data_IF_576116760717
#
_entry.id   IF_576116760717
#
_cell.length_a   1.000
_cell.length_b   1.000
_cell.length_c   1.000
_cell.angle_alpha   90.00
_cell.angle_beta   90.00
_cell.angle_gamma   90.00
#
_symmetry.space_group_name_H-M   'P 1'
#
loop_
_entity.id
_entity.type
_entity.pdbx_description
1 polymer ?
#
# COMPACT_ATOMS: atom_id res chain seq x y z
N UNK A 1 7.04 8.03 -10.78
CA UNK A 1 5.96 9.01 -10.48
C UNK A 1 5.36 7.81 -8.96
N UNK A 2 4.35 9.12 -8.13
CA UNK A 2 3.54 8.82 -6.83
C UNK A 2 1.87 9.10 -7.36
N UNK A 3 0.87 8.34 -6.88
CA UNK A 3 -0.28 8.66 -6.72
C UNK A 3 -1.37 7.81 -6.00
N UNK A 4 -2.05 9.20 -5.55
CA UNK A 4 -3.08 8.65 -4.45
C UNK A 4 -4.36 8.40 -4.98
N UNK A 5 -5.23 7.95 -4.14
CA UNK A 5 -6.97 8.23 -4.78
C UNK A 5 -7.34 8.28 -3.17
N UNK A 6 -8.89 8.35 -3.33
CA UNK A 6 -9.86 8.44 -1.74
C UNK A 6 -9.75 7.00 -1.45
N UNK A 7 -9.71 6.94 0.06
CA UNK A 7 -9.83 5.40 0.56
C UNK A 7 -11.13 5.09 0.28
N UNK A 8 -11.51 3.84 -0.03
CA UNK A 8 -13.03 3.32 -0.36
C UNK A 8 -13.56 2.71 0.67
N UNK A 9 -14.00 4.04 2.05
CA UNK A 9 -14.59 3.49 3.04
C UNK A 9 -15.95 5.00 2.82
N UNK A 10 -16.61 4.76 3.47
CA UNK A 10 -18.31 5.61 3.35
C UNK A 10 -17.74 6.46 4.56
N UNK A 11 -17.09 6.15 5.47
CA UNK A 11 -17.19 6.59 6.83
C UNK A 11 -15.92 7.21 7.11
N UNK A 12 -14.88 7.74 5.80
CA UNK A 12 -13.58 7.87 6.06
C UNK A 12 -13.19 9.04 5.35
N UNK A 13 -14.12 10.18 4.81
CA UNK A 13 -13.52 11.08 3.51
C UNK A 13 -12.49 12.13 3.66
N UNK A 14 -11.58 11.86 5.10
CA UNK A 14 -10.33 12.72 5.15
C UNK A 14 -9.13 12.15 4.73
N UNK A 15 -9.86 10.20 4.25
CA UNK A 15 -8.31 9.73 4.32
C UNK A 15 -8.36 9.19 2.68
N UNK A 16 -7.14 9.66 2.05
CA UNK A 16 -6.35 9.22 1.23
C UNK A 16 -5.24 7.63 1.07
N UNK A 17 -5.54 7.36 0.06
CA UNK A 17 -4.68 5.81 -0.16
C UNK A 17 -3.86 6.18 -1.16
N UNK A 18 -2.56 5.64 -1.22
CA UNK A 18 -1.40 4.98 -2.25
C UNK A 18 -2.20 4.64 -3.15
N UNK A 19 -2.34 4.94 -4.40
CA UNK A 19 -2.86 4.32 -5.61
C UNK A 19 -1.53 3.39 -6.11
N UNK A 20 -0.07 3.90 -6.56
CA UNK A 20 0.97 3.65 -7.58
C UNK A 20 1.92 4.40 -7.13
N UNK A 21 3.06 3.93 -6.96
CA UNK A 21 4.05 3.97 -6.81
C UNK A 21 5.22 3.37 -7.48
N UNK A 22 6.03 4.43 -8.66
CA UNK A 22 6.33 3.67 -9.92
C UNK A 22 8.16 4.27 -9.82
N UNK A 23 9.05 3.73 -9.66
CA UNK A 23 10.57 4.30 -9.73
C UNK A 23 11.18 3.34 -10.97
N UNK A 24 12.09 4.13 -11.87
CA UNK A 24 12.06 3.21 -13.15
C UNK A 24 13.67 2.32 -12.54
N UNK A 25 13.54 1.64 -13.44
CA UNK A 25 14.36 0.23 -12.39
C UNK A 25 16.03 0.96 -12.61
N UNK A 26 16.53 2.03 -13.70
CA UNK A 26 17.68 2.77 -13.42
C UNK A 26 17.89 3.57 -12.39
N UNK A 27 16.69 3.75 -11.50
CA UNK A 27 16.69 4.46 -10.17
C UNK A 27 16.33 4.05 -9.12
N UNK A 28 16.27 2.74 -9.62
CA UNK A 28 15.91 1.85 -7.56
C UNK A 28 16.98 1.79 -6.86
N UNK A 29 16.66 1.76 -5.90
CA UNK A 29 17.77 2.07 -4.70
C UNK A 29 18.16 3.32 -4.39
N UNK A 30 18.09 3.68 -5.35
CA UNK A 30 18.29 5.81 -4.33
C UNK A 30 17.78 6.13 -3.41
N UNK A 31 16.90 5.50 -2.66
CA UNK A 31 15.96 6.19 -1.85
C UNK A 31 14.64 6.99 -2.52
N UNK A 32 14.81 7.13 -4.04
CA UNK A 32 13.19 7.95 -4.20
C UNK A 32 12.13 7.47 -3.97
N UNK A 33 11.57 6.70 -3.47
CA UNK A 33 10.52 5.85 -3.75
C UNK A 33 9.94 6.63 -2.22
N UNK A 34 11.43 6.72 -0.93
CA UNK A 34 10.92 6.98 0.06
C UNK A 34 10.53 8.55 0.04
N UNK A 35 11.56 9.10 -0.90
CA UNK A 35 11.20 10.67 -0.96
C UNK A 35 9.67 11.20 -1.20
N UNK A 36 9.14 10.26 -2.28
CA UNK A 36 8.12 10.39 -2.78
C UNK A 36 6.91 10.40 -2.20
N UNK A 37 7.32 9.32 -1.19
CA UNK A 37 5.96 8.81 -0.81
C UNK A 37 5.97 9.85 0.98
N UNK A 38 7.18 10.55 1.59
CA UNK A 38 7.15 10.78 2.49
C UNK A 38 6.40 12.39 2.56
N UNK A 39 7.30 13.11 1.03
CA UNK A 39 6.30 14.02 0.88
C UNK A 39 5.02 14.41 0.32
N UNK A 40 4.59 13.04 -0.67
CA UNK A 40 3.42 12.65 -0.47
C UNK A 40 2.25 12.78 0.77
N UNK A 41 2.74 12.41 1.96
CA UNK A 41 2.29 12.74 2.99
C UNK A 41 2.55 13.72 3.51
N UNK A 42 3.15 14.72 3.89
CA UNK A 42 3.27 15.67 4.16
C UNK A 42 2.29 16.71 3.55
N UNK A 43 2.22 16.31 1.80
CA UNK A 43 1.75 17.63 0.95
C UNK A 43 -0.40 17.27 1.35
N UNK A 44 -0.53 16.02 1.50
CA UNK A 44 -1.63 15.24 2.34
C UNK A 44 -2.06 15.76 3.96
N UNK A 45 -1.22 16.01 4.83
CA UNK A 45 -1.20 16.03 5.64
C UNK A 45 -1.22 17.98 5.95
N UNK A 46 -0.59 18.66 5.18
CA UNK A 46 -0.95 20.09 4.96
C UNK A 46 -2.20 20.52 4.77
N UNK A 47 -2.72 19.64 3.99
CA UNK A 47 -4.29 19.68 3.43
C UNK A 47 -5.34 18.88 4.43
N UNK A 48 -5.29 18.40 5.73
CA UNK A 48 -5.77 18.38 6.52
C UNK A 48 -6.53 16.60 5.88
N UNK A 49 -5.84 15.52 4.62
CA UNK A 49 -6.11 14.70 4.72
C UNK A 49 -4.75 13.72 5.67
N UNK A 50 -5.77 12.09 5.98
CA UNK A 50 -4.85 11.30 6.59
C UNK A 50 -4.25 10.34 5.15
N UNK A 51 -2.93 10.02 5.28
CA UNK A 51 -2.56 8.82 3.91
C UNK A 51 -2.08 7.71 4.64
N UNK A 52 -2.61 6.61 3.76
CA UNK A 52 -2.51 5.28 4.37
C UNK A 52 -1.81 4.59 2.92
N UNK A 53 -0.85 3.54 2.85
CA UNK A 53 -0.27 3.24 2.00
C UNK A 53 -0.21 1.28 2.19
N UNK A 54 -1.18 0.71 1.55
CA UNK A 54 -0.65 -0.98 1.71
C UNK A 54 0.78 -1.12 0.33
N UNK A 55 0.82 -1.58 0.71
CA UNK A 55 2.26 -3.02 0.33
C UNK A 55 2.75 -3.95 0.73
N UNK A 56 2.74 -4.70 -0.26
CA UNK A 56 2.80 -6.21 -0.55
C UNK A 56 4.77 -6.28 -0.40
N UNK A 57 5.33 -5.78 -1.20
CA UNK A 57 6.90 -5.24 -1.20
C UNK A 57 7.73 -5.78 -0.26
N UNK A 58 8.39 -6.54 0.01
CA UNK A 58 9.03 -6.66 1.59
C UNK A 58 10.38 -5.46 1.80
N UNK A 59 10.69 -5.08 0.84
CA UNK A 59 11.58 -3.96 0.76
C UNK A 59 11.03 -2.95 1.70
N UNK A 60 9.60 -2.59 0.89
CA UNK A 60 8.98 -1.27 1.48
C UNK A 60 8.42 -1.11 2.85
N UNK A 61 7.80 -3.06 3.02
CA UNK A 61 7.61 -2.97 4.29
C UNK A 61 8.56 -2.99 5.31
N UNK A 62 9.71 -3.23 5.44
CA UNK A 62 10.78 -3.01 6.14
C UNK A 62 10.95 -1.42 5.99
N UNK A 63 10.93 -0.51 5.41
CA UNK A 63 11.25 0.70 5.29
C UNK A 63 10.13 1.65 6.19
N UNK A 64 8.99 0.97 5.17
CA UNK A 64 8.07 1.93 6.71
C UNK A 64 8.02 1.26 8.09
N UNK A 65 8.07 0.30 8.29
CA UNK A 65 8.57 -0.34 9.96
C UNK A 65 9.19 0.04 10.36
N UNK A 66 10.30 0.64 9.76
CA UNK A 66 11.85 1.15 10.88
C UNK A 66 11.77 2.82 10.29
N UNK A 67 10.51 3.27 9.53
CA UNK A 67 10.36 4.41 9.40
C UNK A 67 9.70 5.29 10.64
N UNK A 68 9.83 6.60 11.28
CA UNK A 68 9.11 7.03 12.55
C UNK A 68 7.90 8.01 11.77
N UNK A 69 7.96 7.66 10.28
CA UNK A 69 7.47 8.35 9.67
C UNK A 69 5.73 7.55 9.31
N UNK A 70 6.18 6.41 9.63
CA UNK A 70 4.94 5.06 9.07
C UNK A 70 4.56 4.70 10.25
N UNK A 71 3.39 4.41 10.47
CA UNK A 71 2.54 3.84 11.52
C UNK A 71 1.98 2.37 10.88
N UNK A 72 2.26 1.45 11.62
CA UNK A 72 1.19 0.14 11.32
C UNK A 72 -0.27 0.40 11.44
N UNK A 73 -1.31 0.30 10.42
CA UNK A 73 -2.75 0.58 10.37
C UNK A 73 -3.23 -0.78 10.09
N UNK A 74 -3.97 -1.18 11.10
CA UNK A 74 -4.61 -2.81 10.93
C UNK A 74 -3.66 -4.29 11.78
N UNK A 75 -4.22 -4.97 11.49
CA UNK A 75 -3.48 -6.43 11.29
C UNK A 75 -3.05 -6.90 10.33
N UNK A 76 -2.08 -7.65 10.88
CA UNK A 76 -1.63 -8.09 9.68
C UNK A 76 -1.98 -8.89 8.42
N UNK A 77 -2.16 -8.95 7.83
CA UNK A 77 -3.15 -9.77 6.55
C UNK A 77 -2.34 -10.58 5.84
N UNK A 78 -2.00 -11.64 6.62
CA UNK A 78 -1.65 -13.24 6.23
C UNK A 78 -2.54 -13.29 5.44
N UNK A 79 -3.29 -13.05 4.98
CA UNK A 79 -4.01 -14.08 3.54
C UNK A 79 -4.47 -12.93 2.86
N UNK A 80 -3.80 -13.09 2.02
CA UNK A 80 -4.39 -12.48 0.13
C UNK A 80 -5.39 -13.38 0.35
N UNK A 81 -6.68 -12.29 -0.18
CA UNK A 81 -7.37 -13.14 -0.64
C UNK A 81 -7.31 -12.95 -2.06
N UNK A 82 -7.32 -14.11 -2.30
CA UNK A 82 -7.04 -14.45 -4.15
C UNK A 82 -8.65 -14.35 -4.19
N UNK A 83 -9.13 -13.16 -4.94
CA UNK A 83 -10.77 -13.16 -5.46
C UNK A 83 -10.60 -14.32 -6.54
N UNK A 84 -11.10 -15.46 -5.67
CA UNK A 84 -12.15 -16.37 -6.37
C UNK A 84 -13.50 -15.43 -6.41
N UNK A 85 -13.39 -15.02 -7.36
CA UNK A 85 -14.42 -14.66 -8.56
C UNK A 85 -15.57 -15.49 -8.49
N UNK A 86 -16.56 -15.68 -7.78
CA UNK A 86 -17.54 -17.14 -7.80
C UNK A 86 -18.43 -16.47 -8.91
N UNK A 87 -18.14 -16.35 -10.53
CA UNK A 87 -19.04 -16.79 -10.80
C UNK A 87 -19.66 -17.82 -10.80
N UNK A 88 -20.54 -17.92 -9.88
CA UNK A 88 -21.83 -19.14 -10.26
C UNK A 88 -22.47 -19.25 -11.88
N UNK A 89 -21.57 -19.17 -12.85
CA UNK A 89 -22.19 -19.11 -14.29
C UNK A 89 -21.27 -20.35 -14.97
N UNK A 90 -21.15 -21.40 -14.35
CA UNK A 90 -20.41 -22.28 -15.56
C UNK A 90 -20.47 -23.48 -14.99
N UNK A 91 -21.60 -24.22 -14.99
CA UNK A 91 -22.01 -25.82 -15.11
C UNK A 91 -21.56 -26.35 -16.83
N UNK A 92 -20.77 -27.06 -16.42
CA UNK A 92 -20.31 -28.12 -17.92
C UNK A 92 -19.06 -27.33 -18.76
N UNK A 93 -17.49 -27.53 -18.12
CA UNK A 93 -16.70 -28.35 -18.58
C UNK A 93 -15.94 -28.80 -17.34
N UNK A 94 -16.26 -30.43 -17.90
CA UNK A 94 -15.31 -31.17 -16.91
C UNK A 94 -13.83 -30.82 -17.68
N UNK A 95 -12.63 -31.90 -16.86
CA UNK A 95 -11.11 -31.78 -17.63
C UNK A 95 -10.65 -29.90 -17.89
N UNK A 96 -10.36 -29.36 -17.57
CA UNK A 96 -9.04 -28.68 -17.14
C UNK A 96 -8.03 -29.27 -16.10
N UNK A 97 -6.80 -30.03 -16.01
CA UNK A 97 -6.18 -29.91 -14.95
C UNK A 97 -5.86 -28.48 -14.76
N UNK A 98 -6.45 -28.16 -13.41
CA UNK A 98 -5.94 -26.83 -12.56
C UNK A 98 -4.17 -27.06 -12.48
N UNK A 99 -3.74 -26.56 -13.28
CA UNK A 99 -1.89 -26.20 -12.75
C UNK A 99 -2.49 -25.37 -11.63
N UNK A 100 -2.53 -25.98 -9.77
CA UNK A 100 -2.32 -25.24 -8.97
C UNK A 100 -1.11 -24.30 -9.13
N UNK A 101 -1.62 -22.73 -9.69
CA UNK A 101 -0.42 -21.84 -9.34
C UNK A 101 -0.43 -21.69 -8.32
N UNK A 102 0.95 -22.39 -7.10
CA UNK A 102 0.62 -22.22 -5.81
C UNK A 102 0.95 -20.32 -5.75
N UNK A 103 0.08 -19.45 -5.47
CA UNK A 103 0.07 -18.21 -4.86
C UNK A 103 0.81 -17.93 -4.20
N UNK A 104 2.04 -17.85 -4.02
CA UNK A 104 2.89 -17.41 -2.89
C UNK A 104 2.17 -15.90 -2.02
N UNK A 105 2.04 -16.52 -0.64
CA UNK A 105 0.91 -15.64 0.10
C UNK A 105 1.80 -14.58 0.29
N UNK A 106 1.76 -13.15 -0.85
CA UNK A 106 2.50 -11.94 -0.52
C UNK A 106 1.68 -11.54 0.91
N UNK A 107 2.63 -11.35 2.00
CA UNK A 107 2.43 -10.48 2.87
C UNK A 107 1.99 -8.85 2.64
N UNK A 108 0.68 -8.38 2.89
CA UNK A 108 0.57 -7.55 2.46
C UNK A 108 0.20 -6.36 4.07
N UNK A 109 0.76 -5.26 4.33
CA UNK A 109 0.99 -4.55 4.93
C UNK A 109 0.22 -3.20 4.94
N UNK A 110 -0.28 -3.05 6.02
CA UNK A 110 -0.79 -1.41 5.91
C UNK A 110 -0.02 -0.50 6.72
N UNK A 111 0.07 0.97 6.12
CA UNK A 111 0.88 1.57 7.00
C UNK A 111 0.28 3.19 6.92
N UNK A 112 0.04 3.81 7.68
CA UNK A 112 -0.16 5.02 8.06
C UNK A 112 0.82 6.06 8.45
N UNK A 113 0.66 7.36 7.15
CA UNK A 113 1.56 8.45 7.58
C UNK A 113 1.33 9.45 8.64
N UNK A 114 2.45 9.46 9.29
CA UNK A 114 2.47 10.27 10.68
C UNK A 114 3.19 11.47 10.39
N UNK A 115 2.67 12.40 10.77
CA UNK A 115 3.15 13.71 10.59
C UNK A 115 4.42 14.27 12.17
N UNK A 116 5.44 13.91 11.86
CA UNK A 116 6.54 14.69 12.81
C UNK A 116 6.19 16.10 12.88
N UNK A 117 6.64 16.62 14.02
CA UNK A 117 6.66 18.15 14.47
C UNK A 117 7.64 18.59 13.93
N UNK A 118 7.14 19.61 13.18
CA UNK A 118 8.61 20.23 12.15
C UNK A 118 9.80 20.77 13.97
N UNK A 119 10.48 20.27 13.58
CA UNK A 119 11.97 21.08 14.49
C UNK A 119 12.37 22.84 14.23
N UNK A 120 11.40 23.25 15.09
CA UNK A 120 11.45 24.66 14.53
C UNK A 120 12.72 24.83 14.49
N UNK A 121 13.36 25.56 13.50
CA UNK A 121 15.01 26.09 12.74
C UNK A 121 15.15 27.53 14.13
N UNK A 122 16.67 26.89 14.69
CA UNK A 122 16.82 27.73 15.90
C UNK A 122 16.83 29.33 14.93
#
# INVERSE_FOLDING_TARGET
>A
FTSYRHFPHSRMSDMKMGHRLVVLPDFQGLGIATVLETWLGEYLSDRGYRYRNVVAHPGMIRLYAGSPRWRRAGAKSTKVRTGATNSSTAKGIRNQKQTQISSRRLAVESFEYVRLPRKQAP
#
